data_IF_980904518819
#
_entry.id   IF_980904518819
#
_cell.length_a   1.000
_cell.length_b   1.000
_cell.length_c   1.000
_cell.angle_alpha   90.00
_cell.angle_beta   90.00
_cell.angle_gamma   90.00
#
_symmetry.space_group_name_H-M   'P 1'
#
loop_
_entity.id
_entity.type
_entity.pdbx_description
1 polymer ?
#
# COMPACT_ATOMS: atom_id res chain seq x y z
N UNK A 1 6.52 36.39 -45.80
CA UNK A 1 7.28 35.51 -45.36
C UNK A 1 5.90 35.54 -43.50
N UNK A 2 5.57 34.63 -43.37
CA UNK A 2 4.74 34.64 -41.89
C UNK A 2 4.13 33.21 -41.88
N UNK A 3 4.50 32.13 -42.14
CA UNK A 3 4.31 30.61 -41.67
C UNK A 3 5.35 30.06 -41.08
N UNK A 4 6.77 30.66 -40.80
CA UNK A 4 7.86 29.41 -40.36
C UNK A 4 7.76 30.01 -38.89
N UNK A 5 7.08 30.94 -37.99
CA UNK A 5 6.86 30.97 -36.84
C UNK A 5 6.12 30.58 -35.90
N UNK A 6 5.29 30.74 -36.74
CA UNK A 6 3.82 29.81 -35.73
C UNK A 6 4.29 28.29 -35.60
N UNK A 7 4.85 27.54 -36.20
CA UNK A 7 4.98 25.91 -36.37
C UNK A 7 6.03 26.03 -35.39
N UNK A 8 6.91 26.81 -34.96
CA UNK A 8 7.99 26.43 -33.98
C UNK A 8 7.82 26.73 -32.44
N UNK A 9 6.50 27.56 -32.40
CA UNK A 9 6.03 27.95 -30.99
C UNK A 9 4.92 26.78 -30.41
N UNK A 10 4.31 25.67 -31.81
CA UNK A 10 3.41 24.56 -31.30
C UNK A 10 4.58 23.33 -30.63
N UNK A 11 5.59 23.49 -31.26
CA UNK A 11 7.27 21.79 -30.88
C UNK A 11 7.16 22.37 -29.75
N UNK A 12 7.62 23.43 -29.28
CA UNK A 12 8.16 23.99 -28.26
C UNK A 12 7.22 23.80 -26.50
N UNK A 13 5.99 24.06 -26.95
CA UNK A 13 4.73 23.80 -25.85
C UNK A 13 4.31 21.97 -26.21
N UNK A 14 4.88 21.13 -26.96
CA UNK A 14 5.06 19.96 -26.70
C UNK A 14 5.59 19.17 -26.25
N UNK A 15 6.96 19.62 -25.93
CA UNK A 15 7.97 19.50 -25.74
C UNK A 15 7.66 19.32 -24.29
N UNK A 16 7.56 20.83 -23.49
CA UNK A 16 7.20 21.14 -22.09
C UNK A 16 6.64 20.51 -21.53
N UNK A 17 5.30 19.62 -22.19
CA UNK A 17 4.19 18.65 -21.49
C UNK A 17 4.68 17.45 -21.12
N UNK A 18 5.34 16.98 -22.21
CA UNK A 18 6.14 15.73 -22.05
C UNK A 18 7.27 15.03 -21.17
N UNK A 19 7.74 15.84 -20.50
CA UNK A 19 8.72 16.32 -19.24
C UNK A 19 7.73 15.99 -18.06
N UNK A 20 6.57 16.21 -17.94
CA UNK A 20 5.60 16.25 -16.86
C UNK A 20 5.16 15.17 -16.10
N UNK A 21 5.01 13.69 -16.95
CA UNK A 21 4.80 12.82 -16.55
C UNK A 21 6.35 12.29 -15.84
N UNK A 22 6.18 12.93 -14.28
CA UNK A 22 6.97 12.38 -13.31
C UNK A 22 6.56 10.81 -13.31
N UNK A 23 7.30 9.86 -13.26
CA UNK A 23 7.41 8.72 -13.01
C UNK A 23 7.05 8.71 -11.65
N UNK A 24 6.02 7.94 -11.32
CA UNK A 24 5.27 7.83 -9.85
C UNK A 24 6.48 7.11 -9.37
N UNK A 25 6.73 7.39 -8.54
CA UNK A 25 8.34 6.96 -7.75
C UNK A 25 7.81 5.19 -7.20
N UNK A 26 8.05 4.18 -8.02
CA UNK A 26 7.89 2.92 -7.60
C UNK A 26 8.71 2.73 -5.97
N UNK A 27 8.12 1.77 -5.56
CA UNK A 27 8.03 1.83 -3.91
C UNK A 27 9.81 1.11 -4.36
N UNK A 28 10.53 1.89 -4.05
CA UNK A 28 11.91 1.48 -3.35
C UNK A 28 11.93 0.11 -1.95
N UNK A 29 12.03 -1.11 -3.11
CA UNK A 29 11.78 -2.08 -1.98
C UNK A 29 11.98 -3.42 -2.58
N UNK A 30 11.98 -4.54 -1.97
CA UNK A 30 12.33 -5.63 -2.36
C UNK A 30 11.05 -6.59 -2.58
N UNK A 31 10.69 -7.01 -3.92
CA UNK A 31 9.22 -7.65 -4.20
C UNK A 31 9.49 -9.32 -3.28
N UNK A 32 8.45 -9.34 -2.43
CA UNK A 32 8.34 -10.90 -1.52
C UNK A 32 6.90 -10.99 -1.37
N UNK A 33 6.91 -12.72 -1.11
CA UNK A 33 6.01 -13.40 -0.59
C UNK A 33 6.43 -13.50 0.38
N UNK A 34 5.49 -12.64 1.79
CA UNK A 34 5.42 -13.49 3.11
C UNK A 34 4.07 -14.18 3.53
N UNK A 35 3.95 -15.31 3.53
CA UNK A 35 3.32 -16.28 4.88
C UNK A 35 3.47 -15.93 5.89
N UNK A 36 2.16 -15.49 6.60
CA UNK A 36 1.95 -15.11 8.26
C UNK A 36 0.15 -14.91 8.27
N UNK A 37 -0.08 -14.46 9.53
CA UNK A 37 -1.67 -14.07 9.89
C UNK A 37 -1.92 -12.52 9.94
N UNK A 38 -2.77 -11.99 9.15
CA UNK A 38 -3.39 -10.77 9.24
C UNK A 38 -4.00 -10.48 10.72
N UNK A 39 -3.69 -9.63 11.11
CA UNK A 39 -4.23 -8.73 12.18
C UNK A 39 -4.70 -7.45 12.07
N UNK A 40 -6.10 -7.38 12.35
CA UNK A 40 -6.77 -6.25 12.14
C UNK A 40 -6.02 -5.12 14.03
N UNK A 41 -5.76 -4.32 13.57
CA UNK A 41 -5.64 -3.08 14.90
C UNK A 41 -6.72 -2.56 15.05
N UNK A 42 -7.55 -2.09 15.60
CA UNK A 42 -9.05 -1.45 16.24
C UNK A 42 -8.70 -0.35 17.28
N UNK A 43 -8.83 0.94 16.81
CA UNK A 43 -8.81 1.63 17.72
C UNK A 43 -10.46 1.88 18.80
N UNK A 44 -10.43 1.62 20.02
CA UNK A 44 -11.58 1.92 21.21
C UNK A 44 -11.31 3.37 20.92
N UNK A 45 -12.15 3.90 20.44
CA UNK A 45 -12.07 5.97 20.81
C UNK A 45 -12.20 5.95 22.05
N UNK A 46 -13.15 5.18 22.79
CA UNK A 46 -13.48 5.48 24.21
C UNK A 46 -13.07 5.34 25.34
N UNK A 47 -11.86 4.64 24.45
CA UNK A 47 -10.56 4.41 25.53
C UNK A 47 -9.45 4.64 25.46
N UNK A 48 -9.36 5.29 24.16
CA UNK A 48 -7.69 5.74 23.43
C UNK A 48 -6.85 4.51 23.44
N UNK A 49 -7.66 3.68 23.48
CA UNK A 49 -6.63 1.99 23.70
C UNK A 49 -6.72 1.17 22.55
N UNK A 50 -5.37 0.74 21.81
CA UNK A 50 -5.41 -0.11 20.45
C UNK A 50 -6.03 -1.69 21.28
N UNK A 51 -7.39 -2.01 20.76
CA UNK A 51 -7.64 -3.83 20.67
C UNK A 51 -7.18 -4.22 19.56
N UNK A 52 -6.19 -5.15 19.79
CA UNK A 52 -6.03 -6.15 18.89
C UNK A 52 -6.93 -7.14 18.50
N UNK A 53 -7.63 -7.08 17.29
CA UNK A 53 -8.81 -8.24 16.71
C UNK A 53 -7.74 -9.49 16.04
N UNK A 54 -7.51 -10.42 16.81
CA UNK A 54 -6.87 -11.52 15.57
C UNK A 54 -8.13 -12.11 15.28
N UNK A 55 -8.27 -11.65 13.93
CA UNK A 55 -9.40 -11.32 13.42
C UNK A 55 -9.17 -12.94 12.34
N UNK A 56 -9.59 -14.19 13.05
CA UNK A 56 -9.86 -14.89 11.83
C UNK A 56 -10.64 -15.48 10.87
N UNK A 57 -11.48 -13.66 10.58
CA UNK A 57 -12.14 -13.68 9.47
C UNK A 57 -12.18 -11.84 9.19
N UNK A 58 -13.43 -11.71 8.43
CA UNK A 58 -13.21 -10.40 8.47
C UNK A 58 -13.23 -8.85 8.66
N UNK A 59 -12.49 -7.80 8.52
CA UNK A 59 -12.64 -6.40 9.45
C UNK A 59 -12.96 -5.84 8.45
N UNK A 60 -12.88 -5.46 7.63
CA UNK A 60 -13.82 -4.30 6.57
C UNK A 60 -14.81 -3.32 7.09
N UNK A 61 -15.53 -4.05 8.01
CA UNK A 61 -17.05 -3.39 8.82
C UNK A 61 -16.41 -3.12 9.86
N UNK A 62 -15.30 -2.42 10.60
CA UNK A 62 -14.86 -2.18 11.84
C UNK A 62 -13.91 -1.16 11.33
N UNK A 63 -14.45 0.56 10.53
CA UNK A 63 -13.44 1.33 10.14
C UNK A 63 -13.29 2.27 11.71
N UNK A 64 -12.35 3.05 11.77
CA UNK A 64 -10.85 2.60 11.16
C UNK A 64 -9.73 1.38 12.08
N UNK A 65 -9.33 0.77 10.93
CA UNK A 65 -8.37 0.09 11.61
C UNK A 65 -7.00 -0.06 10.68
N UNK A 66 -6.14 -0.75 11.43
CA UNK A 66 -4.66 -0.60 10.97
C UNK A 66 -4.73 -1.96 10.42
N UNK A 67 -3.96 -2.54 8.99
CA UNK A 67 -3.62 -4.02 8.99
C UNK A 67 -2.16 -4.30 9.37
N UNK A 68 -1.78 -5.34 9.89
CA UNK A 68 -0.33 -6.19 9.73
C UNK A 68 -0.39 -7.89 9.71
N UNK A 69 0.75 -7.86 9.19
CA UNK A 69 1.13 -9.55 8.95
C UNK A 69 1.72 -9.90 9.90
N UNK A 70 1.77 -11.05 10.44
CA UNK A 70 2.86 -11.47 11.35
C UNK A 70 3.25 -12.71 10.73
N UNK A 71 4.32 -13.14 10.30
CA UNK A 71 4.89 -13.79 9.55
C UNK A 71 5.33 -15.68 10.49
N UNK A 72 5.88 -16.19 10.33
CA UNK A 72 5.37 -17.72 11.10
C UNK A 72 6.85 -17.40 11.89
N UNK A 73 8.12 -17.00 11.14
CA UNK A 73 9.20 -16.32 12.60
C UNK A 73 9.20 -15.33 13.24
N UNK A 74 7.65 -14.81 13.39
CA UNK A 74 7.51 -13.43 14.08
C UNK A 74 7.75 -12.11 13.61
N UNK A 75 8.49 -11.80 12.46
CA UNK A 75 8.34 -10.75 11.77
C UNK A 75 7.07 -10.35 11.65
N UNK A 76 6.94 -8.48 12.08
CA UNK A 76 5.60 -8.00 11.69
C UNK A 76 5.75 -7.09 10.57
N UNK A 77 4.93 -7.27 9.36
CA UNK A 77 4.84 -6.00 8.55
C UNK A 77 3.64 -5.10 8.49
N UNK A 78 3.82 -3.85 8.91
CA UNK A 78 2.62 -3.12 8.45
C UNK A 78 1.66 -3.06 6.83
N UNK A 79 0.76 -3.61 6.63
CA UNK A 79 0.15 -3.73 5.75
C UNK A 79 -0.50 -2.67 4.85
N UNK A 80 0.49 -1.75 4.12
CA UNK A 80 -0.39 -0.30 3.22
C UNK A 80 0.02 -0.69 1.76
N UNK A 81 -0.61 0.05 1.19
CA UNK A 81 -0.64 0.20 -0.47
C UNK A 81 -2.38 0.41 -1.23
N UNK A 82 -2.42 -0.14 -2.63
CA UNK A 82 -3.64 0.43 -2.80
C UNK A 82 -5.08 0.36 -2.27
N UNK A 83 -5.91 1.14 -2.19
CA UNK A 83 -6.86 0.53 -1.75
C UNK A 83 -7.36 -1.16 -2.34
N UNK A 84 -7.48 -1.33 -3.07
CA UNK A 84 -8.17 -2.63 -4.01
C UNK A 84 -7.29 -3.73 -2.95
N UNK A 85 -5.79 -3.98 -3.13
CA UNK A 85 -5.13 -4.80 -2.22
C UNK A 85 -5.68 -5.21 -1.03
N UNK A 86 -5.55 -4.28 -0.38
CA UNK A 86 -6.26 -3.72 0.96
C UNK A 86 -7.85 -3.96 1.75
N UNK A 87 -8.52 -3.41 0.49
CA UNK A 87 -9.58 -4.54 0.68
C UNK A 87 -10.57 -5.63 0.53
N UNK A 88 -8.96 -6.40 -0.26
CA UNK A 88 -9.47 -7.72 -0.87
C UNK A 88 -8.70 -8.44 0.67
N UNK A 89 -7.90 -7.76 1.77
CA UNK A 89 -7.47 -8.85 2.67
C UNK A 89 -8.25 -8.58 3.43
N UNK A 90 -9.02 -7.21 3.52
CA UNK A 90 -9.64 -7.07 4.78
C UNK A 90 -11.13 -7.72 5.05
N UNK A 91 -11.94 -7.75 3.62
CA UNK A 91 -13.07 -8.74 3.46
C UNK A 91 -12.92 -10.06 3.62
N UNK A 92 -10.97 -10.74 3.51
CA UNK A 92 -11.04 -12.36 3.22
C UNK A 92 -11.85 -13.25 4.31
N UNK A 93 -12.68 -14.14 4.26
CA UNK A 93 -13.04 -14.82 5.64
C UNK A 93 -11.87 -15.69 6.09
N UNK A 94 -10.51 -15.66 5.48
CA UNK A 94 -9.42 -16.06 5.84
C UNK A 94 -8.49 -15.56 5.64
N UNK A 95 -7.30 -15.31 7.31
CA UNK A 95 -6.83 -14.24 7.57
C UNK A 95 -5.23 -15.40 8.44
N UNK A 96 -5.67 -16.47 8.46
CA UNK A 96 -4.71 -17.20 9.07
C UNK A 96 -3.81 -17.88 7.70
N UNK A 97 -2.54 -18.10 7.86
CA UNK A 97 -1.23 -18.78 6.96
C UNK A 97 -1.68 -17.77 5.63
N UNK A 98 -1.72 -17.14 5.37
CA UNK A 98 -2.04 -16.38 4.12
C UNK A 98 -0.89 -15.77 3.62
N UNK A 99 -0.95 -15.78 2.20
CA UNK A 99 -0.13 -15.59 1.15
C UNK A 99 0.34 -13.82 0.61
N UNK A 100 0.54 -13.38 1.47
CA UNK A 100 0.64 -11.89 0.67
C UNK A 100 1.79 -11.21 0.21
N UNK A 101 1.66 -11.02 -0.97
CA UNK A 101 2.98 -10.54 -2.23
C UNK A 101 2.96 -9.30 -2.33
N UNK A 102 4.07 -7.89 -2.23
CA UNK A 102 3.82 -7.16 -2.35
C UNK A 102 5.36 -6.70 -2.23
N UNK A 103 6.07 -5.17 -2.25
CA UNK A 103 6.95 -4.78 -2.13
C UNK A 103 7.32 -4.83 -0.47
N UNK A 104 8.69 -5.53 0.10
CA UNK A 104 8.48 -4.84 1.47
C UNK A 104 9.96 -3.71 1.52
N UNK A 105 9.74 -3.03 2.46
CA UNK A 105 10.76 -2.08 2.66
C UNK A 105 11.03 -2.08 4.21
N UNK A 106 12.11 -1.63 4.37
CA UNK A 106 12.39 -1.37 5.86
C UNK A 106 12.87 -0.01 6.34
N UNK A 107 11.92 0.44 7.55
CA UNK A 107 12.36 1.54 7.98
C UNK A 107 12.25 1.89 9.66
N UNK A 108 12.92 3.09 9.97
CA UNK A 108 13.18 3.41 11.21
C UNK A 108 12.28 2.51 12.65
N UNK A 109 11.12 2.73 11.97
CA UNK A 109 9.76 2.15 12.89
C UNK A 109 9.66 0.46 12.55
N UNK A 110 9.90 -0.10 11.69
CA UNK A 110 9.64 -1.59 11.47
C UNK A 110 9.97 -1.81 9.47
N UNK A 111 9.15 -3.19 9.57
CA UNK A 111 8.97 -3.17 8.57
C UNK A 111 7.56 -2.96 7.25
N UNK A 112 7.42 -1.91 6.07
CA UNK A 112 6.26 -2.05 5.53
C UNK A 112 6.46 -3.14 3.91
N UNK A 113 4.92 -3.03 4.37
CA UNK A 113 4.62 -4.17 3.19
C UNK A 113 3.65 -3.79 2.01
N UNK A 114 3.99 -3.21 1.25
CA UNK A 114 2.80 -2.46 -0.16
C UNK A 114 2.68 -3.48 -1.06
N UNK A 115 1.44 -3.43 -0.58
CA UNK A 115 0.22 -4.83 -1.26
C UNK A 115 -0.36 -3.94 -2.67
N UNK A 116 -0.28 -4.36 -3.80
CA UNK A 116 -0.69 -4.14 -4.49
C UNK A 116 -2.68 -4.60 -5.02
#
# INVERSE_FOLDING_TARGET
MKKATLVAFCLTLFFAFAVSFGFADEPKGTKVTVEGNIVCLILDYQKGTVNPVIATGPCNELPPHHHLLVSKDGKVYTLQGLQEGLMALQSSANHTNVKVTGIAQENPGGWVLYVE
#
